data_IF_038860335763
#
_entry.id   IF_038860335763
#
_cell.length_a   1.000
_cell.length_b   1.000
_cell.length_c   1.000
_cell.angle_alpha   90.00
_cell.angle_beta   90.00
_cell.angle_gamma   90.00
#
_symmetry.space_group_name_H-M   'P 1'
#
loop_
_entity.id
_entity.type
_entity.pdbx_description
1 polymer ?
#
# COMPACT_ATOMS: atom_id res chain seq x y z
N UNK A 1 1.54 1.84 -17.22
CA UNK A 1 2.71 0.98 -16.35
C UNK A 1 2.59 1.26 -14.99
N UNK A 2 2.28 0.35 -13.78
CA UNK A 2 2.51 0.90 -12.63
C UNK A 2 3.70 0.71 -12.66
N UNK A 3 4.26 1.99 -12.04
CA UNK A 3 4.94 2.33 -11.44
C UNK A 3 5.46 1.70 -9.91
N UNK A 4 6.32 0.67 -9.18
CA UNK A 4 6.93 0.32 -8.05
C UNK A 4 7.90 1.86 -7.74
N UNK A 5 7.31 2.67 -6.93
CA UNK A 5 7.97 3.56 -6.61
C UNK A 5 7.60 3.78 -4.99
N UNK A 6 8.59 3.32 -4.61
CA UNK A 6 8.75 2.95 -3.04
C UNK A 6 8.71 4.17 -1.76
N UNK A 7 9.56 5.42 -2.72
CA UNK A 7 10.03 6.06 -2.16
C UNK A 7 8.45 7.11 -1.88
N UNK A 8 7.49 7.17 -2.64
CA UNK A 8 6.56 7.74 -2.54
C UNK A 8 5.53 6.47 -1.76
N UNK A 9 5.69 5.24 -1.66
CA UNK A 9 5.02 4.56 -0.54
C UNK A 9 5.74 5.00 0.62
N UNK A 10 6.85 4.95 1.19
CA UNK A 10 7.51 5.32 2.40
C UNK A 10 6.78 6.65 2.75
N UNK A 11 7.12 7.69 2.17
CA UNK A 11 6.38 8.74 2.60
C UNK A 11 4.93 9.06 2.04
N UNK A 12 4.17 7.76 1.67
CA UNK A 12 2.74 7.90 1.53
C UNK A 12 1.79 9.26 2.41
N UNK A 13 2.49 9.26 3.80
CA UNK A 13 1.50 10.48 5.04
C UNK A 13 1.75 11.90 4.16
N UNK A 14 2.99 12.13 3.10
CA UNK A 14 2.88 12.95 2.78
C UNK A 14 2.85 13.48 1.56
N UNK A 15 2.67 12.56 0.43
CA UNK A 15 2.74 12.35 -0.73
C UNK A 15 1.35 11.88 -1.17
N UNK A 16 0.67 11.83 -0.22
CA UNK A 16 -0.34 10.61 -1.08
C UNK A 16 -1.39 11.97 -0.96
N UNK A 17 -2.86 12.10 -2.06
CA UNK A 17 -3.91 13.10 -1.72
C UNK A 17 -4.89 12.19 -0.43
N UNK A 18 -4.82 13.35 0.25
CA UNK A 18 -6.10 13.43 1.52
C UNK A 18 -5.50 12.14 2.33
N UNK A 19 -3.99 11.63 2.51
CA UNK A 19 -3.73 10.31 2.76
C UNK A 19 -4.50 10.66 4.32
N UNK A 20 -4.69 11.44 5.54
CA UNK A 20 -4.84 11.00 7.01
C UNK A 20 -6.59 10.97 7.02
N UNK A 21 -6.88 11.14 5.52
CA UNK A 21 -8.68 10.90 5.23
C UNK A 21 -8.73 9.38 4.77
N UNK A 22 -7.80 9.11 3.96
CA UNK A 22 -7.94 7.47 3.23
C UNK A 22 -7.40 6.43 4.57
N UNK A 23 -6.29 6.83 5.42
CA UNK A 23 -5.68 6.07 6.55
C UNK A 23 -5.54 7.04 7.56
N UNK A 24 -5.86 7.45 8.51
CA UNK A 24 -5.86 7.79 9.60
C UNK A 24 -4.31 7.21 10.79
N UNK A 25 -4.46 6.17 10.19
CA UNK A 25 -3.36 5.72 10.94
C UNK A 25 -2.50 4.68 10.48
N UNK A 26 -0.95 4.82 10.49
CA UNK A 26 -0.10 3.92 9.63
C UNK A 26 -0.41 1.79 9.81
N UNK A 27 -1.05 1.86 10.96
CA UNK A 27 -1.26 0.07 11.05
C UNK A 27 -2.13 -0.27 10.04
N UNK A 28 -2.83 0.29 8.98
CA UNK A 28 -2.92 -0.43 7.75
C UNK A 28 -1.93 -0.91 6.42
N UNK A 29 -0.71 0.23 6.75
CA UNK A 29 0.68 -0.02 5.69
C UNK A 29 1.67 -0.95 6.52
N UNK A 30 1.58 -0.98 7.87
CA UNK A 30 3.01 -2.35 8.63
C UNK A 30 2.73 -3.25 7.95
N UNK A 31 1.70 -4.21 7.75
CA UNK A 31 1.38 -5.27 7.53
C UNK A 31 2.41 -5.53 6.11
N UNK A 32 2.09 -4.64 4.83
CA UNK A 32 2.70 -4.80 3.95
C UNK A 32 3.85 -4.48 4.30
N UNK A 33 4.49 -3.42 4.67
CA UNK A 33 6.04 -2.99 5.39
C UNK A 33 7.12 -4.34 5.38
N UNK A 34 6.08 -5.41 6.57
CA UNK A 34 7.14 -6.26 6.99
C UNK A 34 6.96 -7.11 6.32
N UNK A 35 5.63 -7.35 4.97
CA UNK A 35 5.74 -8.26 3.96
C UNK A 35 6.82 -8.22 3.05
N UNK A 36 7.35 -6.73 2.78
CA UNK A 36 7.59 -6.41 2.04
C UNK A 36 9.69 -6.59 1.84
N UNK A 37 9.77 -6.21 3.66
CA UNK A 37 10.98 -6.35 4.08
C UNK A 37 11.45 -7.74 4.49
N UNK A 38 10.46 -8.81 4.26
CA UNK A 38 10.84 -10.36 4.75
C UNK A 38 10.96 -11.52 3.52
N UNK A 39 10.30 -10.75 2.26
CA UNK A 39 10.40 -11.52 0.95
C UNK A 39 11.28 -10.90 0.14
N UNK A 40 11.18 -11.07 -1.42
CA UNK A 40 11.74 -10.34 -2.21
C UNK A 40 11.33 -9.01 -2.21
N UNK A 41 12.05 -8.08 -2.34
CA UNK A 41 12.02 -6.52 -2.51
C UNK A 41 10.57 -6.10 -3.97
N UNK A 42 10.37 -7.08 -4.44
CA UNK A 42 9.49 -6.56 -5.77
C UNK A 42 8.22 -7.59 -5.52
N UNK A 43 7.38 -6.22 -4.85
CA UNK A 43 5.76 -6.95 -5.03
C UNK A 43 5.25 -7.18 -6.01
N UNK A 44 4.45 -8.46 -6.72
CA UNK A 44 3.47 -8.50 -7.46
C UNK A 44 1.67 -8.47 -6.70
N UNK A 45 1.17 -7.63 -7.67
CA UNK A 45 -0.30 -7.52 -7.22
C UNK A 45 -1.22 -8.78 -7.69
N UNK A 46 -1.76 -9.71 -6.82
CA UNK A 46 -2.32 -10.47 -6.68
C UNK A 46 -3.75 -10.45 -6.74
N UNK A 47 -4.45 -9.83 -6.53
CA UNK A 47 -5.82 -9.15 -6.18
C UNK A 47 -5.59 -7.47 -6.33
N UNK A 48 -6.88 -6.85 -6.52
CA UNK A 48 -7.50 -5.58 -6.41
C UNK A 48 -8.53 -5.56 -7.08
N UNK A 49 -9.70 -5.03 -6.22
CA UNK A 49 -11.25 -4.35 -5.85
C UNK A 49 -11.45 -3.91 -4.80
N UNK A 50 -12.03 -3.03 -4.90
CA UNK A 50 -12.74 -1.81 -4.00
C UNK A 50 -14.24 -2.09 -3.93
N UNK A 51 -14.47 -2.17 -2.26
CA UNK A 51 -15.81 -1.95 -2.02
C UNK A 51 -16.46 -0.59 -1.48
N UNK A 52 -17.49 -0.48 -0.90
CA UNK A 52 -17.73 0.64 0.09
C UNK A 52 -17.58 1.96 -0.56
N UNK A 53 -16.80 1.94 -1.82
CA UNK A 53 -16.48 3.10 -2.22
C UNK A 53 -14.81 3.38 -1.73
N UNK A 54 -14.17 3.00 -0.62
CA UNK A 54 -12.81 3.36 -0.34
C UNK A 54 -12.25 1.89 0.51
N UNK A 55 -13.25 1.09 0.70
CA UNK A 55 -12.42 -0.53 1.13
C UNK A 55 -11.64 -1.01 0.25
N UNK A 56 -10.41 -0.88 0.34
CA UNK A 56 -9.24 -1.52 -0.77
C UNK A 56 -9.01 -2.79 -0.25
N UNK A 57 -9.54 -3.92 -1.22
CA UNK A 57 -8.70 -5.60 -1.25
C UNK A 57 -7.64 -5.29 -2.13
N UNK A 58 -6.60 -4.61 -1.73
CA UNK A 58 -5.20 -4.76 -2.36
C UNK A 58 -4.42 -5.86 -1.64
N UNK A 59 -3.92 -6.99 -3.03
CA UNK A 59 -3.64 -8.16 -2.51
C UNK A 59 -1.92 -8.15 -2.87
N UNK A 60 -0.88 -8.45 -2.46
CA UNK A 60 0.68 -8.24 -2.73
C UNK A 60 0.85 -9.42 -2.44
N UNK A 61 2.04 -10.15 -3.43
CA UNK A 61 3.01 -11.18 -2.77
C UNK A 61 3.93 -10.49 -3.25
N UNK A 62 5.34 -11.00 -2.10
CA UNK A 62 6.02 -10.94 -2.31
C UNK A 62 6.85 -12.46 -2.30
#
# INVERSE_FOLDING_TARGET
MQTTDKDALFHWENNAPHAQLAVPRAEHFVPLFIAMGSGENNGEVIHRSYELGTLSYLCLQF
#
